data_IF_800859688187
#
_entry.id   IF_800859688187
#
_cell.length_a   1.000
_cell.length_b   1.000
_cell.length_c   1.000
_cell.angle_alpha   90.00
_cell.angle_beta   90.00
_cell.angle_gamma   90.00
#
_symmetry.space_group_name_H-M   'P 1'
#
loop_
_entity.id
_entity.type
_entity.pdbx_description
1 polymer ?
#
# COMPACT_ATOMS: atom_id res chain seq x y z
N UNK A 1 58.94 29.81 37.32
CA UNK A 1 58.37 28.81 36.49
C UNK A 1 57.32 27.99 37.06
N UNK A 2 56.16 28.47 36.16
CA UNK A 2 54.39 27.73 36.89
C UNK A 2 54.33 27.04 35.81
N UNK A 3 54.33 25.89 35.60
CA UNK A 3 53.64 24.67 34.83
C UNK A 3 52.03 25.06 35.21
N UNK A 4 51.38 25.58 34.40
CA UNK A 4 49.67 25.29 34.41
C UNK A 4 49.39 23.94 33.58
N UNK A 5 48.75 22.97 33.74
CA UNK A 5 48.09 21.80 33.71
C UNK A 5 46.68 22.52 33.27
N UNK A 6 46.51 22.46 31.62
CA UNK A 6 45.56 22.76 31.37
C UNK A 6 44.44 21.20 31.27
N UNK A 7 44.13 21.12 31.86
CA UNK A 7 43.30 19.87 32.02
C UNK A 7 42.29 19.97 30.86
N UNK A 8 42.07 20.14 29.78
CA UNK A 8 40.83 19.96 28.81
C UNK A 8 39.91 18.89 29.50
N UNK A 9 39.15 18.58 30.09
CA UNK A 9 37.78 17.90 30.32
C UNK A 9 36.78 18.09 29.23
N UNK A 10 36.71 17.57 28.47
CA UNK A 10 35.78 17.44 26.96
C UNK A 10 34.62 16.51 27.68
N UNK A 11 33.82 17.56 28.69
CA UNK A 11 32.78 17.42 29.63
C UNK A 11 31.76 17.35 27.96
N UNK A 12 31.29 16.26 27.54
CA UNK A 12 29.86 15.77 26.86
C UNK A 12 29.29 15.56 27.71
N UNK A 13 28.33 16.62 27.89
CA UNK A 13 27.32 17.34 28.73
C UNK A 13 25.93 16.48 27.33
N UNK A 14 25.77 15.54 27.17
CA UNK A 14 24.64 14.84 27.09
C UNK A 14 23.77 14.57 28.29
N UNK A 15 23.06 15.84 28.48
CA UNK A 15 22.58 16.37 29.75
C UNK A 15 21.25 15.10 29.24
N UNK A 16 21.41 13.81 30.36
CA UNK A 16 19.86 13.03 30.54
C UNK A 16 18.59 13.78 29.97
N UNK A 17 18.35 13.16 28.33
CA UNK A 17 17.36 13.07 27.60
C UNK A 17 16.62 13.58 26.62
N UNK A 18 18.00 14.19 26.00
CA UNK A 18 17.47 15.17 24.76
C UNK A 18 18.23 14.56 23.54
N UNK A 19 19.00 13.32 23.50
CA UNK A 19 20.03 13.26 22.44
C UNK A 19 19.23 11.99 21.33
N UNK A 20 17.71 12.09 21.56
CA UNK A 20 17.16 11.18 20.49
C UNK A 20 15.55 12.11 20.51
N UNK A 21 15.43 12.70 19.82
CA UNK A 21 14.41 12.99 18.75
C UNK A 21 14.66 13.14 17.35
N UNK A 22 15.20 12.42 16.99
CA UNK A 22 14.57 11.88 15.24
C UNK A 22 13.69 10.72 15.83
N UNK A 23 12.52 10.95 15.33
CA UNK A 23 11.61 9.56 15.20
C UNK A 23 10.46 10.05 13.92
N UNK A 24 11.44 9.79 13.22
CA UNK A 24 10.97 8.56 11.81
C UNK A 24 10.06 7.52 12.25
N UNK A 25 9.11 7.26 11.81
CA UNK A 25 8.24 6.51 12.18
C UNK A 25 8.68 5.73 12.18
N UNK A 26 8.85 4.10 12.67
CA UNK A 26 9.42 2.94 12.52
C UNK A 26 8.16 1.40 12.84
N UNK A 27 7.40 1.83 12.47
CA UNK A 27 6.23 0.95 12.27
C UNK A 27 6.46 0.49 10.78
N UNK A 28 6.91 -0.81 10.50
CA UNK A 28 6.58 -1.24 9.18
C UNK A 28 5.48 -1.61 8.54
N UNK A 29 4.74 -1.18 8.16
CA UNK A 29 3.19 -1.56 7.31
C UNK A 29 3.84 -2.53 6.57
N UNK A 30 3.32 -3.93 6.42
CA UNK A 30 3.13 -4.50 4.79
C UNK A 30 1.93 -5.10 4.48
N UNK A 31 1.54 -4.67 3.40
CA UNK A 31 0.33 -5.23 3.11
C UNK A 31 0.37 -5.92 1.57
N UNK A 32 0.24 -7.44 2.06
CA UNK A 32 -0.17 -8.26 1.01
C UNK A 32 -1.63 -8.26 0.36
N UNK A 33 -1.85 -8.24 -0.61
CA UNK A 33 -3.13 -8.55 -1.36
C UNK A 33 -3.91 -9.45 -2.31
N UNK A 34 -4.39 -9.54 -2.16
CA UNK A 34 -5.17 -10.82 -3.09
C UNK A 34 -6.82 -10.45 -4.08
N UNK A 35 -6.79 -10.96 -4.99
CA UNK A 35 -8.10 -10.00 -6.03
C UNK A 35 -8.98 -11.37 -6.34
N UNK A 36 -9.87 -11.63 -6.47
CA UNK A 36 -10.63 -12.61 -6.74
C UNK A 36 -11.95 -12.27 -7.09
N UNK A 37 -12.29 -12.14 -8.86
CA UNK A 37 -13.05 -12.21 -9.65
C UNK A 37 -14.45 -12.66 -9.30
N UNK A 38 -15.35 -12.12 -8.70
CA UNK A 38 -16.71 -12.60 -8.38
C UNK A 38 -17.55 -13.05 -9.34
N UNK A 39 -17.60 -11.72 -10.04
CA UNK A 39 -18.31 -11.59 -11.36
C UNK A 39 -17.48 -10.78 -12.58
N UNK A 40 -18.46 -10.51 -13.49
CA UNK A 40 -17.72 -9.52 -14.83
C UNK A 40 -17.43 -8.01 -14.11
N UNK A 41 -17.95 -7.83 -13.10
CA UNK A 41 -17.59 -6.56 -12.63
C UNK A 41 -17.83 -6.37 -11.03
N UNK A 42 -17.49 -7.32 -10.26
CA UNK A 42 -17.03 -7.46 -9.18
C UNK A 42 -16.15 -8.30 -8.20
N UNK A 43 -15.45 -7.52 -7.68
CA UNK A 43 -13.44 -8.31 -7.41
C UNK A 43 -13.61 -7.83 -5.97
N UNK A 44 -13.58 -9.39 -5.29
CA UNK A 44 -12.92 -9.04 -3.44
C UNK A 44 -11.79 -8.94 -3.38
N UNK A 45 -11.24 -8.11 -2.69
CA UNK A 45 -9.79 -7.68 -2.29
C UNK A 45 -9.79 -8.25 -0.68
N UNK A 46 -8.79 -8.64 -0.44
CA UNK A 46 -8.32 -9.41 0.75
C UNK A 46 -7.21 -8.96 1.31
N UNK A 47 -6.80 -8.53 2.08
CA UNK A 47 -5.59 -7.80 2.18
C UNK A 47 -5.49 -8.56 3.60
N UNK A 48 -4.05 -8.77 3.88
CA UNK A 48 -2.87 -9.43 5.05
C UNK A 48 -2.53 -8.19 5.36
N UNK A 49 -2.44 -7.20 6.53
CA UNK A 49 -1.80 -6.06 6.97
C UNK A 49 -1.07 -6.47 8.60
N UNK A 50 0.07 -6.67 7.71
CA UNK A 50 1.20 -7.10 8.70
C UNK A 50 1.84 -6.20 9.64
N UNK A 51 2.54 -5.81 10.79
CA UNK A 51 3.26 -5.42 11.04
C UNK A 51 4.53 -5.82 10.91
N UNK A 52 5.84 -5.18 10.30
CA UNK A 52 7.12 -5.79 10.00
C UNK A 52 7.29 -6.44 11.70
N UNK A 53 8.32 -7.61 11.35
CA UNK A 53 9.44 -8.20 12.95
C UNK A 53 10.13 -7.04 12.93
N UNK A 54 10.72 -6.29 11.92
CA UNK A 54 11.86 -5.48 12.07
C UNK A 54 11.02 -4.13 12.56
N UNK A 55 10.15 -3.80 12.82
CA UNK A 55 9.31 -2.59 13.42
C UNK A 55 9.68 -2.46 14.86
N UNK A 56 9.52 -1.21 15.39
CA UNK A 56 10.32 -0.77 16.66
C UNK A 56 8.79 -0.41 17.54
N UNK A 57 8.02 0.09 16.41
CA UNK A 57 6.75 0.50 16.92
C UNK A 57 5.75 -0.80 16.85
N UNK A 58 4.18 -0.75 17.97
CA UNK A 58 3.23 -0.94 17.56
C UNK A 58 2.22 -0.17 16.32
N UNK A 59 1.82 -0.76 15.21
CA UNK A 59 1.31 -0.68 14.15
C UNK A 59 -0.36 -0.11 14.68
N UNK A 60 -0.91 1.17 14.52
CA UNK A 60 -1.62 1.64 15.41
C UNK A 60 -3.11 2.01 14.59
N UNK A 61 -2.43 2.59 12.96
CA UNK A 61 -3.21 2.52 11.88
C UNK A 61 -2.58 2.59 10.34
N UNK A 62 -3.53 2.53 9.60
CA UNK A 62 -3.28 2.70 8.04
C UNK A 62 -4.54 3.07 7.18
N UNK A 63 -4.06 3.56 6.26
CA UNK A 63 -4.63 3.96 5.13
C UNK A 63 -4.29 3.42 3.66
N UNK A 64 -5.06 2.71 3.02
CA UNK A 64 -5.02 2.58 1.41
C UNK A 64 -5.73 3.61 0.73
N UNK A 65 -4.68 4.04 -0.70
CA UNK A 65 -5.81 4.82 -1.31
C UNK A 65 -6.98 4.04 -2.27
N UNK A 66 -7.68 4.47 -2.11
CA UNK A 66 -8.90 3.60 -3.12
C UNK A 66 -9.76 4.32 -4.02
N UNK A 67 -9.59 4.33 -5.34
CA UNK A 67 -10.23 4.68 -6.19
C UNK A 67 -12.05 4.70 -7.04
N UNK A 68 -12.61 4.26 -5.93
CA UNK A 68 -13.84 3.76 -5.83
C UNK A 68 -14.89 4.68 -4.86
N UNK A 69 -15.84 5.28 -5.38
CA UNK A 69 -16.64 6.08 -4.77
C UNK A 69 -17.27 5.07 -3.61
N UNK A 70 -17.97 3.96 -4.12
CA UNK A 70 -18.70 2.96 -3.58
C UNK A 70 -18.20 2.64 -1.92
N UNK A 71 -17.33 2.62 -1.89
CA UNK A 71 -16.59 2.55 -0.63
C UNK A 71 -17.29 4.26 0.29
N UNK A 72 -17.87 5.42 -0.02
CA UNK A 72 -17.69 6.66 1.13
C UNK A 72 -18.45 5.90 1.96
N UNK A 73 -18.59 5.83 2.98
CA UNK A 73 -18.84 5.44 4.54
C UNK A 73 -19.23 4.57 5.08
N UNK A 74 -18.59 3.52 4.14
CA UNK A 74 -18.91 1.85 4.50
C UNK A 74 -17.98 1.27 5.69
N UNK A 75 -18.54 0.86 6.19
CA UNK A 75 -17.29 0.61 7.76
C UNK A 75 -16.89 -1.32 7.30
N UNK A 76 -15.95 -1.29 7.08
CA UNK A 76 -15.59 -2.67 6.94
C UNK A 76 -15.23 -3.54 7.75
N UNK A 77 -15.50 -4.59 8.70
CA UNK A 77 -15.91 -5.36 9.63
C UNK A 77 -13.96 -5.63 10.12
N UNK A 78 -14.37 -5.40 11.31
CA UNK A 78 -12.77 -6.03 11.80
C UNK A 78 -12.81 -7.36 11.80
N UNK A 79 -11.53 -8.04 12.42
CA UNK A 79 -11.40 -9.02 12.85
C UNK A 79 -11.94 -9.38 14.42
N UNK A 80 -12.25 -10.04 14.60
CA UNK A 80 -13.30 -10.51 15.77
C UNK A 80 -11.71 -10.72 17.07
N UNK A 81 -10.83 -10.64 16.74
CA UNK A 81 -9.71 -10.95 17.86
C UNK A 81 -9.06 -9.42 18.20
N UNK A 82 -9.02 -8.34 17.01
CA UNK A 82 -8.40 -7.36 17.47
C UNK A 82 -9.88 -5.92 17.14
N UNK A 83 -9.90 -4.90 18.04
CA UNK A 83 -10.65 -3.67 17.94
C UNK A 83 -10.27 -2.80 17.30
N UNK A 84 -10.32 -2.84 15.64
CA UNK A 84 -10.42 -1.58 14.65
C UNK A 84 -11.53 -1.09 13.85
N UNK A 85 -11.66 0.02 13.72
CA UNK A 85 -12.59 0.55 13.37
C UNK A 85 -11.95 1.13 11.62
N UNK A 86 -12.89 0.36 10.62
CA UNK A 86 -11.96 0.67 9.68
C UNK A 86 -13.31 1.03 8.74
N UNK A 87 -13.28 2.23 7.89
CA UNK A 87 -14.14 2.48 7.31
C UNK A 87 -13.59 3.49 6.01
N UNK A 88 -14.55 3.74 4.87
CA UNK A 88 -14.02 4.78 3.67
C UNK A 88 -14.53 6.08 3.55
N UNK A 89 -13.58 6.80 4.76
CA UNK A 89 -13.25 8.06 5.10
C UNK A 89 -13.15 9.27 3.70
N UNK A 90 -13.93 9.58 3.45
CA UNK A 90 -13.86 10.96 2.68
C UNK A 90 -13.43 10.91 1.84
N UNK A 91 -13.46 10.14 0.65
CA UNK A 91 -13.22 10.22 -1.06
C UNK A 91 -12.05 9.49 -1.90
N UNK A 92 -11.36 8.95 -1.27
CA UNK A 92 -10.28 8.33 -1.59
C UNK A 92 -9.59 7.13 -0.82
N UNK A 93 -9.54 6.85 0.35
CA UNK A 93 -9.37 6.25 1.06
C UNK A 93 -10.21 5.26 2.07
N UNK A 94 -9.30 4.27 1.74
CA UNK A 94 -9.64 2.79 3.26
C UNK A 94 -9.03 3.17 4.36
N UNK A 95 -9.38 3.57 5.95
CA UNK A 95 -9.07 3.69 6.81
C UNK A 95 -8.82 3.22 7.92
N UNK A 96 -8.11 2.57 8.60
CA UNK A 96 -8.32 1.65 9.65
C UNK A 96 -7.68 1.95 10.76
N UNK A 97 -7.87 2.35 12.17
CA UNK A 97 -7.32 2.44 13.56
C UNK A 97 -7.48 1.39 14.67
N UNK A 98 -6.73 1.11 15.06
CA UNK A 98 -6.42 0.35 16.82
C UNK A 98 -6.64 0.85 17.92
N UNK A 99 -6.14 2.74 17.48
CA UNK A 99 -5.84 3.71 18.48
C UNK A 99 -6.05 4.89 17.79
N UNK A 100 -6.70 6.25 18.20
CA UNK A 100 -6.26 7.43 17.50
C UNK A 100 -7.06 8.19 18.42
N UNK A 101 -6.80 9.33 17.51
CA UNK A 101 -7.57 10.88 18.87
C UNK A 101 -9.32 10.90 18.01
N UNK A 102 -9.59 10.13 17.56
CA UNK A 102 -11.11 9.78 16.89
C UNK A 102 -11.82 8.92 17.95
N UNK A 103 -11.36 7.62 18.29
CA UNK A 103 -11.58 6.52 18.20
C UNK A 103 -11.50 6.18 20.33
N UNK A 104 -10.31 6.56 21.03
CA UNK A 104 -9.87 6.96 22.17
C UNK A 104 -9.56 4.54 22.27
N UNK A 105 -9.40 3.69 21.55
CA UNK A 105 -9.12 2.82 21.56
C UNK A 105 -7.37 2.51 22.29
N UNK A 106 -7.18 1.54 23.50
CA UNK A 106 -6.20 1.30 23.38
C UNK A 106 -5.42 0.83 22.66
N UNK A 107 -3.99 1.20 22.97
CA UNK A 107 -2.68 0.66 21.89
C UNK A 107 -2.97 -0.77 21.88
N UNK A 108 -2.91 -1.77 23.07
CA UNK A 108 -2.64 -2.29 22.83
C UNK A 108 -3.65 -3.54 21.97
N UNK A 109 -4.61 -2.92 20.96
CA UNK A 109 -5.89 -3.25 19.92
C UNK A 109 -4.85 -3.21 18.61
N UNK A 110 -3.65 -2.82 18.45
CA UNK A 110 -2.78 -2.29 17.56
C UNK A 110 -2.13 -3.53 17.16
N UNK A 111 -1.24 -3.65 16.29
CA UNK A 111 -0.25 -4.93 15.57
C UNK A 111 0.88 -5.07 16.13
N UNK A 112 1.33 -5.73 17.07
CA UNK A 112 3.04 -5.91 17.39
C UNK A 112 3.84 -6.09 16.50
N UNK A 113 4.78 -5.99 16.56
CA UNK A 113 6.02 -6.26 15.22
C UNK A 113 5.89 -7.57 14.90
N UNK A 114 5.74 -8.57 13.93
CA UNK A 114 5.20 -9.90 13.77
C UNK A 114 4.02 -9.77 14.02
N UNK A 115 2.54 -9.56 14.20
CA UNK A 115 1.25 -9.41 14.61
C UNK A 115 1.05 -8.94 12.80
N UNK A 116 -0.01 -10.08 12.52
CA UNK A 116 -1.13 -9.69 11.02
C UNK A 116 -2.76 -9.01 11.48
N UNK A 117 -3.31 -8.72 10.58
CA UNK A 117 -4.67 -9.10 10.57
C UNK A 117 -5.11 -9.40 9.09
N UNK A 118 -6.45 -9.66 8.76
CA UNK A 118 -7.01 -10.24 7.60
C UNK A 118 -8.55 -9.02 7.32
N UNK A 119 -8.39 -8.39 6.14
CA UNK A 119 -9.59 -7.56 5.50
C UNK A 119 -10.58 -7.66 4.56
N UNK A 120 -11.56 -7.96 4.46
CA UNK A 120 -12.00 -8.39 2.93
C UNK A 120 -13.07 -7.44 2.55
N UNK A 121 -13.10 -6.78 1.07
CA UNK A 121 -14.40 -6.07 0.57
C UNK A 121 -14.30 -6.34 -0.47
N UNK A 122 -15.83 -5.91 -1.33
CA UNK A 122 -16.10 -5.78 -2.50
C UNK A 122 -15.96 -4.80 -3.24
N UNK A 123 -15.50 -4.84 -4.60
CA UNK A 123 -15.87 -3.23 -5.13
C UNK A 123 -15.81 -3.83 -6.71
N UNK A 124 -16.04 -2.70 -7.67
CA UNK A 124 -16.14 -2.76 -9.11
C UNK A 124 -15.48 -2.27 -9.74
N UNK A 125 -14.04 -1.03 -8.95
CA UNK A 125 -12.57 -1.50 -9.40
C UNK A 125 -11.75 -2.22 -9.66
N UNK A 126 -11.02 -2.33 -10.78
CA UNK A 126 -10.48 -2.98 -11.25
C UNK A 126 -8.76 -2.99 -10.20
N UNK A 127 -8.51 -4.11 -10.24
CA UNK A 127 -6.78 -3.87 -9.31
C UNK A 127 -6.38 -2.64 -10.01
N UNK A 128 -5.58 -1.59 -8.99
CA UNK A 128 -4.60 -0.97 -9.23
C UNK A 128 -3.65 -0.63 -8.33
N UNK A 129 -2.22 -0.50 -8.56
CA UNK A 129 -0.81 0.11 -8.22
C UNK A 129 -1.53 1.46 -7.23
N UNK A 130 -1.80 1.31 -6.23
CA UNK A 130 -1.90 2.79 -5.06
C UNK A 130 -0.59 2.62 -4.09
N UNK A 131 -0.82 3.62 -3.49
CA UNK A 131 0.08 4.11 -2.09
C UNK A 131 -0.87 3.81 -0.82
N UNK A 132 -0.44 2.83 0.04
CA UNK A 132 -0.47 2.65 1.46
C UNK A 132 0.60 3.19 2.35
N UNK A 133 -0.58 3.84 2.89
CA UNK A 133 0.64 4.50 4.68
C UNK A 133 0.03 3.87 5.89
N UNK A 134 0.90 3.61 6.92
CA UNK A 134 1.01 3.41 8.11
C UNK A 134 1.11 3.92 9.08
N UNK A 135 0.93 4.02 10.22
CA UNK A 135 1.73 5.09 11.67
C UNK A 135 1.42 3.87 12.61
N UNK A 136 2.86 3.98 13.40
CA UNK A 136 3.41 3.39 14.76
C UNK A 136 3.25 4.39 15.78
N UNK A 137 2.95 3.37 16.65
CA UNK A 137 3.12 4.12 18.06
C UNK A 137 3.68 3.52 18.84
N UNK A 138 4.55 4.91 19.35
CA UNK A 138 5.59 3.59 20.44
C UNK A 138 4.92 4.03 22.00
N UNK A 139 5.00 2.44 22.63
CA UNK A 139 4.93 2.77 23.96
C UNK A 139 5.72 3.30 25.34
N UNK A 140 5.26 4.46 26.38
CA UNK A 140 4.01 5.02 26.07
C UNK A 140 4.65 6.52 25.90
N UNK A 141 3.59 7.03 25.43
CA UNK A 141 3.55 8.56 25.17
C UNK A 141 3.12 9.04 27.03
N UNK A 142 3.54 8.59 28.27
CA UNK A 142 2.66 9.20 29.65
C UNK A 142 2.83 10.63 29.57
N UNK A 143 1.62 11.28 30.15
CA UNK A 143 1.40 12.44 30.38
C UNK A 143 2.72 13.45 30.85
N UNK A 144 3.20 12.48 31.74
CA UNK A 144 4.60 13.04 32.14
C UNK A 144 6.23 13.38 30.90
N UNK A 145 5.77 12.44 30.16
CA UNK A 145 6.67 12.13 28.88
C UNK A 145 6.26 13.34 27.81
N UNK A 146 4.66 13.83 27.53
CA UNK A 146 4.25 14.64 26.77
C UNK A 146 4.59 16.17 27.53
N UNK A 147 4.24 16.17 28.83
CA UNK A 147 4.66 17.35 29.79
C UNK A 147 6.17 17.11 29.65
N UNK A 148 7.08 16.42 29.31
CA UNK A 148 8.68 16.78 29.45
C UNK A 148 8.91 17.02 28.19
N UNK A 149 8.54 16.65 26.97
CA UNK A 149 8.50 17.45 25.96
C UNK A 149 8.18 18.60 25.93
N UNK A 150 7.20 19.23 26.01
CA UNK A 150 6.47 20.48 26.40
C UNK A 150 7.60 21.31 27.24
N UNK A 151 8.03 20.77 27.96
CA UNK A 151 9.33 21.45 29.23
C UNK A 151 10.29 21.55 28.39
N UNK A 152 10.51 20.97 27.70
CA UNK A 152 11.77 20.31 26.77
C UNK A 152 11.94 21.68 25.34
N UNK A 153 10.70 22.24 25.51
CA UNK A 153 10.34 23.26 24.14
C UNK A 153 10.07 23.03 23.08
N UNK A 154 9.63 21.60 23.09
CA UNK A 154 8.91 21.19 21.76
C UNK A 154 7.65 21.70 21.60
N UNK A 155 7.00 22.45 20.34
CA UNK A 155 5.63 22.98 20.06
C UNK A 155 4.88 21.43 19.89
N UNK A 156 3.68 21.89 19.95
CA UNK A 156 2.60 21.07 19.67
C UNK A 156 2.57 20.20 18.43
N UNK A 157 3.50 20.77 17.38
CA UNK A 157 3.72 20.22 15.98
C UNK A 157 4.65 19.24 15.83
N UNK A 158 5.74 19.56 16.62
CA UNK A 158 6.89 18.84 16.87
C UNK A 158 6.74 17.57 17.30
N UNK A 159 6.02 17.72 18.55
CA UNK A 159 5.35 16.40 19.17
C UNK A 159 4.23 15.43 18.63
N UNK A 160 3.14 16.26 17.47
CA UNK A 160 2.08 15.42 17.00
C UNK A 160 2.43 16.42 15.70
N UNK A 161 3.28 15.18 14.49
CA UNK A 161 3.13 15.50 13.48
C UNK A 161 2.39 15.05 12.69
N UNK A 162 2.19 15.69 11.86
CA UNK A 162 0.86 15.17 10.44
C UNK A 162 1.40 13.86 10.23
N UNK A 163 0.22 12.61 10.60
CA UNK A 163 0.30 11.16 10.72
C UNK A 163 1.02 10.93 9.32
N UNK A 164 0.88 11.49 8.10
CA UNK A 164 1.27 11.37 6.70
C UNK A 164 2.78 12.02 6.46
N UNK A 165 3.50 13.06 7.27
CA UNK A 165 4.58 12.99 7.15
C UNK A 165 5.07 12.27 7.77
N UNK A 166 4.88 11.72 9.37
CA UNK A 166 5.05 10.33 9.65
C UNK A 166 4.73 9.04 9.40
N UNK A 167 4.02 9.01 8.19
CA UNK A 167 3.72 7.54 7.48
C UNK A 167 4.55 6.66 7.28
N UNK A 168 4.90 5.82 7.35
CA UNK A 168 5.60 4.91 6.42
C UNK A 168 4.40 4.32 5.23
N UNK A 169 5.18 4.72 4.13
CA UNK A 169 4.57 4.94 2.73
C UNK A 169 5.20 3.51 1.93
N UNK A 170 4.27 2.79 1.72
CA UNK A 170 4.37 1.62 0.72
C UNK A 170 3.62 1.94 -0.56
N UNK A 171 3.52 0.95 -1.19
CA UNK A 171 2.13 0.82 -2.49
C UNK A 171 1.93 -1.03 -2.71
N UNK A 172 0.74 -1.35 -3.08
CA UNK A 172 -0.45 -1.91 -2.84
C UNK A 172 -1.09 -1.67 -3.87
N UNK A 173 -1.64 -3.42 -4.05
CA UNK A 173 -3.00 -3.16 -4.97
C UNK A 173 -4.22 -3.06 -4.40
N UNK A 174 -5.28 -1.56 -5.21
CA UNK A 174 -6.09 -1.70 -4.44
C UNK A 174 -7.21 -1.07 -5.78
N UNK A 175 -8.50 -1.03 -5.28
CA UNK A 175 -9.72 -0.84 -6.80
C UNK A 175 -9.12 0.30 -7.06
N UNK A 176 -9.53 0.57 -8.56
CA UNK A 176 -9.78 2.23 -9.46
C UNK A 176 -10.61 1.68 -10.11
N UNK A 177 -12.07 2.33 -9.84
CA UNK A 177 -13.17 2.50 -11.32
C UNK A 177 -13.13 3.63 -12.70
N UNK A 178 -12.80 3.08 -13.19
CA UNK A 178 -12.53 3.74 -14.70
C UNK A 178 -13.41 4.08 -14.89
N UNK A 179 -13.81 5.57 -15.13
CA UNK A 179 -14.08 6.25 -16.12
C UNK A 179 -14.85 5.84 -17.70
N UNK A 180 -16.18 5.76 -17.73
CA UNK A 180 -16.53 5.09 -18.88
C UNK A 180 -16.13 5.90 -20.42
N UNK A 181 -15.72 6.99 -20.22
CA UNK A 181 -14.92 7.71 -21.21
C UNK A 181 -13.64 7.49 -21.40
N UNK A 182 -13.00 6.55 -20.64
CA UNK A 182 -11.35 6.15 -21.16
C UNK A 182 -11.66 5.88 -21.81
N UNK A 183 -10.96 6.25 -22.96
CA UNK A 183 -9.72 5.50 -23.99
C UNK A 183 -8.89 4.09 -23.83
N UNK A 184 -9.34 3.42 -24.52
CA UNK A 184 -8.39 1.81 -24.55
C UNK A 184 -6.83 2.33 -24.18
N UNK A 185 -6.48 3.22 -25.40
CA UNK A 185 -4.69 3.97 -25.17
C UNK A 185 -4.31 4.41 -24.41
N UNK A 186 -5.20 4.82 -23.43
CA UNK A 186 -4.90 5.47 -22.00
C UNK A 186 -4.92 4.00 -21.17
N UNK A 187 -5.49 3.71 -21.00
CA UNK A 187 -5.71 2.17 -20.00
C UNK A 187 -4.93 1.50 -20.59
N UNK A 188 -4.58 0.98 -21.36
CA UNK A 188 -3.36 0.02 -21.77
C UNK A 188 -1.60 0.51 -21.58
N UNK A 189 -1.56 1.93 -21.93
CA UNK A 189 -0.22 2.74 -21.20
C UNK A 189 -0.57 2.54 -19.63
N UNK A 190 -1.50 2.45 -18.67
CA UNK A 190 -1.84 2.22 -17.29
C UNK A 190 -1.26 0.41 -17.25
N UNK A 191 -1.58 -0.12 -18.20
CA UNK A 191 -0.94 -1.43 -17.63
C UNK A 191 0.21 -1.62 -18.05
N UNK A 192 0.70 -0.85 -19.42
CA UNK A 192 2.46 -1.06 -19.38
C UNK A 192 3.11 -0.09 -18.06
N UNK A 193 3.04 0.75 -17.56
CA UNK A 193 3.19 1.35 -16.50
C UNK A 193 3.04 -0.25 -15.25
N UNK A 194 1.75 -0.52 -14.75
CA UNK A 194 1.69 -1.78 -13.78
C UNK A 194 2.86 -2.83 -14.04
N UNK A 195 2.94 -2.99 -15.42
CA UNK A 195 4.31 -3.93 -15.91
C UNK A 195 5.38 -3.28 -15.36
N UNK A 196 5.66 -1.88 -15.97
CA UNK A 196 6.90 -1.54 -15.45
C UNK A 196 6.94 -1.94 -13.43
N UNK A 197 6.60 -1.20 -13.14
CA UNK A 197 6.48 -0.87 -11.72
C UNK A 197 6.63 -2.46 -10.75
N UNK A 198 5.96 -2.87 -11.66
CA UNK A 198 5.53 -4.99 -11.02
C UNK A 198 7.30 -5.55 -11.09
N UNK A 199 7.37 -5.52 -12.21
CA UNK A 199 9.15 -5.91 -12.81
C UNK A 199 9.72 -5.24 -12.15
N UNK A 200 9.85 -3.88 -11.58
CA UNK A 200 11.10 -2.82 -11.41
C UNK A 200 10.88 -2.59 -10.13
N UNK A 201 10.07 -1.92 -9.51
CA UNK A 201 9.97 -1.55 -8.30
C UNK A 201 9.28 -2.50 -6.59
N UNK A 202 8.74 -3.44 -7.38
CA UNK A 202 7.95 -4.25 -6.38
C UNK A 202 8.27 -5.59 -6.19
N UNK A 203 8.70 -6.31 -7.28
CA UNK A 203 9.00 -7.78 -7.54
C UNK A 203 7.72 -8.55 -7.33
N UNK A 204 6.68 -7.93 -7.47
CA UNK A 204 5.56 -8.70 -8.10
C UNK A 204 5.72 -9.76 -8.89
N UNK A 205 6.36 -9.04 -10.08
CA UNK A 205 7.04 -10.30 -11.02
C UNK A 205 8.48 -10.82 -10.87
N UNK A 206 8.85 -11.74 -10.88
CA UNK A 206 10.09 -11.52 -9.53
C UNK A 206 11.18 -12.64 -11.23
N UNK A 207 11.05 -12.60 -12.12
CA UNK A 207 11.69 -12.93 -13.35
C UNK A 207 11.94 -11.84 -14.53
N UNK A 208 12.93 -11.64 -15.07
CA UNK A 208 12.74 -10.32 -16.28
C UNK A 208 12.54 -11.60 -17.58
N UNK A 209 12.35 -12.54 -17.58
CA UNK A 209 11.82 -12.99 -18.54
C UNK A 209 10.75 -12.86 -18.76
N UNK A 210 9.88 -13.76 -18.07
CA UNK A 210 8.29 -12.99 -17.78
C UNK A 210 8.03 -11.76 -17.89
N UNK A 211 8.97 -10.41 -17.57
CA UNK A 211 8.54 -9.19 -17.23
C UNK A 211 9.18 -8.91 -19.04
N UNK A 212 9.88 -9.57 -19.83
CA UNK A 212 10.02 -9.36 -21.27
C UNK A 212 8.41 -9.61 -22.06
N UNK A 213 8.04 -11.15 -21.81
CA UNK A 213 6.86 -11.89 -22.44
C UNK A 213 5.99 -10.84 -21.80
N UNK A 214 5.76 -10.55 -21.30
CA UNK A 214 4.20 -9.43 -21.23
C UNK A 214 4.92 -8.01 -21.22
N UNK A 215 6.03 -7.40 -21.76
CA UNK A 215 6.24 -6.62 -22.55
C UNK A 215 5.53 -6.63 -23.84
N UNK A 216 6.40 -7.21 -24.46
CA UNK A 216 6.56 -7.85 -26.18
C UNK A 216 4.46 -8.34 -26.23
N UNK A 217 3.95 -8.76 -25.75
CA UNK A 217 2.51 -9.12 -25.97
C UNK A 217 1.71 -7.38 -25.71
N UNK A 218 2.09 -6.77 -24.48
CA UNK A 218 1.66 -5.47 -24.30
C UNK A 218 1.94 -4.24 -25.97
N UNK A 219 3.16 -4.65 -26.66
CA UNK A 219 3.72 -3.71 -27.23
C UNK A 219 2.72 -4.37 -28.90
N UNK A 220 2.73 -5.69 -29.13
CA UNK A 220 1.72 -5.99 -29.96
C UNK A 220 -0.04 -6.04 -29.77
N UNK A 221 -0.46 -5.67 -28.79
CA UNK A 221 -1.58 -5.44 -28.65
C UNK A 221 -1.63 -3.67 -28.70
N UNK A 222 -0.54 -3.07 -28.49
CA UNK A 222 -0.36 -1.68 -28.92
C UNK A 222 -0.32 -1.49 -30.48
N UNK A 223 0.55 -2.10 -31.22
CA UNK A 223 0.65 -2.11 -32.37
C UNK A 223 -0.92 -2.69 -33.48
N UNK A 224 -1.82 -3.62 -33.11
CA UNK A 224 -2.40 -4.26 -33.72
C UNK A 224 -3.58 -3.37 -33.30
N UNK A 225 -3.57 -2.36 -32.05
CA UNK A 225 -4.94 -1.59 -31.71
C UNK A 225 -4.53 -0.50 -32.85
N UNK A 226 -3.56 0.22 -32.69
CA UNK A 226 -3.10 1.56 -33.29
C UNK A 226 -3.23 1.10 -34.90
N UNK A 227 -3.28 -0.39 -35.15
CA UNK A 227 -3.79 -1.00 -37.28
C UNK A 227 -4.72 -0.57 -36.88
N UNK A 228 -5.64 -0.59 -36.20
CA UNK A 228 -7.21 -1.21 -36.52
C UNK A 228 -7.51 -2.39 -36.54
N UNK A 229 -6.64 -3.29 -36.23
CA UNK A 229 -6.98 -4.58 -36.32
C UNK A 229 -7.53 -5.51 -34.60
N UNK A 230 -8.83 -5.08 -34.55
CA UNK A 230 -9.10 -5.62 -33.24
C UNK A 230 -8.98 -7.21 -32.99
N UNK A 231 -8.66 -8.21 -34.14
CA UNK A 231 -8.92 -9.84 -33.71
C UNK A 231 -7.34 -9.68 -33.59
N UNK A 232 -6.42 -9.47 -34.48
CA UNK A 232 -4.86 -9.44 -33.50
C UNK A 232 -4.89 -8.80 -32.15
N UNK A 233 -5.35 -7.55 -31.90
CA UNK A 233 -4.89 -6.95 -30.96
C UNK A 233 -5.53 -8.07 -29.60
N UNK A 234 -6.95 -8.37 -29.95
CA UNK A 234 -7.95 -9.38 -28.51
C UNK A 234 -6.91 -10.88 -28.72
N UNK A 235 -6.18 -11.26 -29.96
CA UNK A 235 -5.22 -12.72 -29.49
C UNK A 235 -4.36 -12.30 -29.08
N UNK A 236 -3.24 -11.32 -28.99
CA UNK A 236 -2.08 -10.74 -28.00
C UNK A 236 -2.67 -10.58 -26.46
N UNK A 237 -3.81 -10.01 -26.16
CA UNK A 237 -4.02 -10.15 -24.69
C UNK A 237 -4.68 -10.87 -24.79
N UNK A 238 -4.83 -12.24 -24.95
CA UNK A 238 -5.18 -14.09 -24.86
C UNK A 238 -3.85 -14.23 -24.44
N UNK A 239 -3.06 -14.24 -25.23
CA UNK A 239 -1.80 -14.68 -25.19
C UNK A 239 -1.09 -14.22 -23.88
N UNK A 240 -1.08 -12.77 -23.88
CA UNK A 240 -0.48 -12.02 -22.23
C UNK A 240 -1.23 -12.57 -21.32
N UNK A 241 -2.71 -13.41 -21.36
CA UNK A 241 -3.25 -13.75 -19.47
C UNK A 241 -2.85 -15.36 -19.71
N UNK A 242 -2.52 -16.26 -20.90
CA UNK A 242 -2.24 -17.40 -20.67
C UNK A 242 -0.19 -17.11 -20.04
N UNK A 243 0.43 -16.36 -20.47
CA UNK A 243 1.62 -16.09 -20.07
C UNK A 243 1.06 -15.97 -18.19
N UNK A 244 0.17 -14.72 -17.86
CA UNK A 244 0.15 -14.73 -16.08
C UNK A 244 -0.45 -16.12 -15.92
N UNK A 245 -1.60 -16.81 -16.05
CA UNK A 245 -1.38 -18.14 -16.25
C UNK A 245 -0.80 -19.19 -15.35
N UNK A 246 0.49 -19.20 -16.92
CA UNK A 246 1.33 -19.99 -17.01
C UNK A 246 2.13 -19.66 -15.35
N UNK A 247 1.99 -18.37 -15.09
CA UNK A 247 3.55 -17.80 -14.00
C UNK A 247 2.63 -17.75 -12.35
N UNK A 248 1.78 -17.54 -12.70
CA UNK A 248 0.99 -17.63 -11.51
C UNK A 248 1.14 -17.82 -10.00
N UNK A 249 2.36 -18.86 -9.75
CA UNK A 249 2.80 -20.03 -8.50
C UNK A 249 4.44 -19.47 -8.56
N UNK A 250 4.77 -19.42 -9.51
CA UNK A 250 5.89 -19.78 -9.89
C UNK A 250 6.95 -18.39 -9.56
N UNK A 251 6.34 -17.81 -10.30
CA UNK A 251 7.18 -16.15 -10.90
C UNK A 251 6.33 -14.94 -10.61
N UNK A 252 5.05 -15.23 -9.93
CA UNK A 252 4.15 -13.51 -9.69
C UNK A 252 3.85 -13.96 -8.35
N UNK A 253 3.85 -12.77 -7.87
CA UNK A 253 3.12 -12.93 -6.41
C UNK A 253 1.58 -12.98 -6.95
N UNK A 254 0.57 -12.66 -5.38
CA UNK A 254 -1.00 -12.52 -5.69
C UNK A 254 -1.31 -11.34 -6.18
N UNK A 255 -0.27 -10.54 -5.78
CA UNK A 255 -0.69 -8.89 -6.62
C UNK A 255 -0.52 -8.48 -7.81
N UNK A 256 0.69 -9.46 -8.36
CA UNK A 256 0.92 -9.53 -9.83
C UNK A 256 0.01 -9.90 -10.71
N UNK A 257 -0.36 -11.26 -10.02
CA UNK A 257 -1.37 -12.26 -10.70
C UNK A 257 -2.92 -11.01 -10.92
N UNK A 258 -3.17 -10.86 -9.77
CA UNK A 258 -4.48 -10.04 -9.84
C UNK A 258 -4.57 -8.47 -10.54
N UNK A 259 -3.18 -8.02 -10.54
CA UNK A 259 -3.23 -6.93 -11.60
C UNK A 259 -3.29 -7.17 -12.47
N UNK A 260 -2.53 -7.89 -13.56
CA UNK A 260 -2.70 -8.10 -14.93
C UNK A 260 -3.50 -9.20 -15.82
N UNK A 261 -4.48 -9.97 -14.20
CA UNK A 261 -5.18 -10.78 -14.95
C UNK A 261 -6.15 -10.22 -15.49
N UNK A 262 -6.49 -9.76 -14.06
CA UNK A 262 -8.59 -8.55 -14.33
C UNK A 262 -7.96 -7.62 -15.26
N UNK A 263 -7.14 -6.74 -15.16
CA UNK A 263 -6.98 -5.63 -15.96
C UNK A 263 -6.89 -6.01 -17.75
N UNK A 264 -6.09 -7.41 -17.97
CA UNK A 264 -6.09 -7.93 -19.09
C UNK A 264 -7.64 -8.85 -19.56
N UNK A 265 -8.58 -9.41 -19.36
CA UNK A 265 -9.38 -9.71 -18.67
C UNK A 265 -10.41 -8.36 -19.06
N UNK A 266 -10.32 -7.28 -18.25
CA UNK A 266 -11.44 -6.03 -18.95
C UNK A 266 -10.78 -5.32 -20.17
N UNK A 267 -9.62 -5.02 -20.90
CA UNK A 267 -9.30 -4.76 -22.13
C UNK A 267 -9.93 -5.84 -22.97
N UNK A 268 -9.72 -7.28 -22.86
CA UNK A 268 -10.31 -8.24 -24.00
C UNK A 268 -11.77 -7.76 -24.11
N UNK A 269 -12.43 -7.66 -23.37
CA UNK A 269 -14.09 -7.12 -23.54
C UNK A 269 -14.05 -5.87 -23.88
N UNK A 270 -13.40 -5.23 -23.90
CA UNK A 270 -13.61 -3.50 -24.57
C UNK A 270 -12.79 -3.63 -25.98
N UNK A 271 -11.83 -4.69 -26.06
CA UNK A 271 -12.09 -5.17 -27.89
C UNK A 271 -12.92 -5.67 -28.51
N UNK A 272 -13.83 -6.40 -27.52
CA UNK A 272 -14.65 -6.36 -28.46
C UNK A 272 -15.32 -7.95 -28.93
N UNK A 273 -14.13 -8.78 -28.11
CA UNK A 273 -14.59 -10.12 -29.00
C UNK A 273 -14.04 -11.63 -27.48
N UNK A 274 -14.93 -11.08 -26.36
CA UNK A 274 -15.44 -12.31 -25.82
C UNK A 274 -16.75 -12.17 -24.81
N UNK A 275 -18.07 -13.14 -24.65
CA UNK A 275 -19.02 -12.93 -23.89
C UNK A 275 -18.56 -13.33 -22.49
#
# INVERSE_FOLDING_TARGET
MRIIFLSIVLFSVCQVGICQIERPNKAYGKFKAEVTGLNSVNYKYEYVIENSEESEQVLVSFSINIKDRSFYGKTIPSPPNKKWYIDGLGKVYITGAAAGRALSLPPENGLEPGEAMEISFVSKGLPAINPFYTEGFVRPFTRELIDSLFKAGYTEDEIFIDWKEAAYKGYTISPRVWADSVDLKTFLNKLKSYRSRSCNEFEWVNTVAVCNDLQDQLQEVSTHFAAGDSLLAANAVTDFIEIIKANRSANMTTEGYGLFYYNARYLLQRLGNYP
#
